data_IF_908186591214
#
_entry.id   IF_908186591214
#
_cell.length_a   1.000
_cell.length_b   1.000
_cell.length_c   1.000
_cell.angle_alpha   90.00
_cell.angle_beta   90.00
_cell.angle_gamma   90.00
#
_symmetry.space_group_name_H-M   'P 1'
#
loop_
_entity.id
_entity.type
_entity.pdbx_description
1 polymer ?
#
# COMPACT_ATOMS: atom_id res chain seq x y z
N UNK A 1 -3.48 19.63 8.68
CA UNK A 1 -4.53 18.75 9.34
C UNK A 1 -3.91 17.60 8.74
N UNK A 2 -3.77 16.52 10.00
CA UNK A 2 -3.05 14.96 9.82
C UNK A 2 -3.72 14.53 8.58
N UNK A 3 -2.72 13.99 8.38
CA UNK A 3 -2.61 12.62 6.89
C UNK A 3 -3.51 11.67 7.08
N UNK A 4 -4.69 11.52 6.18
CA UNK A 4 -5.47 10.47 6.56
C UNK A 4 -4.67 9.33 6.19
N UNK A 5 -4.90 7.88 6.69
CA UNK A 5 -4.82 6.72 5.83
C UNK A 5 -5.45 6.40 4.97
N UNK A 6 -4.82 6.17 3.49
CA UNK A 6 -5.03 5.80 2.92
C UNK A 6 -5.11 4.22 2.15
N UNK A 7 -5.93 3.57 1.48
CA UNK A 7 -5.93 2.31 1.13
C UNK A 7 -4.70 2.25 -0.07
N UNK A 8 -3.72 3.03 -0.35
CA UNK A 8 -2.78 2.98 -1.16
C UNK A 8 -1.26 3.43 0.18
N UNK A 9 -1.01 3.61 1.68
CA UNK A 9 -0.67 3.28 2.42
C UNK A 9 0.35 2.31 2.39
N UNK A 10 -0.30 0.75 1.84
CA UNK A 10 0.53 -0.35 1.99
C UNK A 10 0.72 -0.61 0.57
N UNK A 11 1.88 -0.74 0.27
CA UNK A 11 2.66 -1.11 -1.14
C UNK A 11 2.86 -2.31 -1.58
N UNK A 12 3.61 -2.68 -0.53
CA UNK A 12 4.58 -3.99 -0.79
C UNK A 12 4.51 -5.09 0.97
N UNK A 13 4.64 -6.25 0.78
CA UNK A 13 4.91 -6.94 1.88
C UNK A 13 5.20 -6.53 2.87
N UNK A 14 6.33 -6.15 2.58
CA UNK A 14 7.75 -5.66 3.73
C UNK A 14 6.48 -3.77 4.72
N UNK A 15 6.34 -3.80 4.04
CA UNK A 15 5.00 -2.34 4.51
C UNK A 15 4.16 -2.81 5.64
N UNK A 16 3.87 -4.09 5.33
CA UNK A 16 2.93 -5.20 6.40
C UNK A 16 3.32 -4.97 7.95
N UNK A 17 4.50 -5.12 8.08
CA UNK A 17 5.43 -5.00 9.39
C UNK A 17 5.52 -4.36 10.22
N UNK A 18 5.21 -2.82 9.66
CA UNK A 18 5.10 -1.52 9.90
C UNK A 18 3.38 -0.65 9.73
N UNK A 19 2.68 -1.88 9.93
CA UNK A 19 1.09 -1.31 9.70
C UNK A 19 0.85 -0.31 11.04
N UNK A 20 1.29 -0.39 12.21
CA UNK A 20 1.11 0.20 13.19
C UNK A 20 1.15 1.87 13.31
N UNK A 21 2.37 1.83 12.21
CA UNK A 21 2.78 3.39 12.15
C UNK A 21 2.25 4.27 10.79
N UNK A 22 2.15 3.26 9.85
CA UNK A 22 1.13 3.41 8.43
C UNK A 22 -0.52 4.16 8.88
N UNK A 23 -1.09 3.69 10.18
CA UNK A 23 -2.45 3.73 10.18
C UNK A 23 -2.56 5.67 11.49
N UNK A 24 -2.75 6.23 10.95
CA UNK A 24 -3.12 7.68 11.49
C UNK A 24 -4.20 8.47 11.71
N UNK A 25 -4.77 8.30 13.11
CA UNK A 25 -6.25 8.11 13.93
C UNK A 25 -6.15 9.81 13.47
N UNK A 26 -6.42 10.60 12.86
CA UNK A 26 -6.93 12.06 12.99
C UNK A 26 -7.78 12.32 13.76
N UNK A 27 -8.46 11.49 14.33
CA UNK A 27 -10.04 11.72 15.22
C UNK A 27 -9.37 11.73 16.71
N UNK A 28 -7.79 11.32 16.78
CA UNK A 28 -7.86 11.31 18.45
C UNK A 28 -7.72 12.64 19.11
N UNK A 29 -7.90 13.48 18.34
CA UNK A 29 -7.78 14.67 18.81
C UNK A 29 -8.86 15.53 19.44
N UNK A 30 -10.08 14.19 18.43
CA UNK A 30 -11.59 15.27 18.87
C UNK A 30 -12.09 14.03 19.89
N UNK A 31 -12.30 14.36 21.27
CA UNK A 31 -13.11 13.53 22.33
C UNK A 31 -13.21 11.90 21.88
N UNK A 32 -11.57 12.18 21.86
CA UNK A 32 -11.73 10.51 21.32
C UNK A 32 -11.08 10.30 22.32
N UNK A 33 -11.74 8.90 23.04
CA UNK A 33 -10.75 7.72 24.48
C UNK A 33 -9.78 6.95 23.73
N UNK A 34 -8.95 6.26 24.54
CA UNK A 34 -8.34 5.45 23.93
C UNK A 34 -8.43 4.10 23.64
N UNK A 35 -10.25 3.88 24.07
CA UNK A 35 -10.85 2.40 23.49
C UNK A 35 -11.42 3.10 21.68
N UNK A 36 -11.55 3.73 21.54
CA UNK A 36 -12.07 4.37 20.25
C UNK A 36 -11.08 4.60 19.30
N UNK A 37 -10.01 5.24 19.63
CA UNK A 37 -8.99 5.32 19.18
C UNK A 37 -8.47 3.79 18.38
N UNK A 38 -7.99 2.44 19.55
CA UNK A 38 -7.22 1.08 18.98
C UNK A 38 -8.73 0.58 18.41
N UNK A 39 -10.13 0.93 18.22
CA UNK A 39 -10.97 0.13 17.59
C UNK A 39 -10.91 0.71 15.89
N UNK A 40 -10.65 2.11 16.19
CA UNK A 40 -10.26 2.58 14.53
C UNK A 40 -8.53 2.45 14.04
N UNK A 41 -8.27 2.63 14.94
CA UNK A 41 -6.60 1.45 14.03
C UNK A 41 -6.90 0.30 13.77
N UNK A 42 -7.52 -0.80 14.57
CA UNK A 42 -7.43 -1.59 14.23
C UNK A 42 -8.79 -1.84 12.61
N UNK A 43 -9.58 -1.06 12.40
CA UNK A 43 -10.54 -1.06 11.39
C UNK A 43 -9.64 -0.38 10.22
N UNK A 44 -8.22 0.17 10.43
CA UNK A 44 -8.05 0.61 9.43
C UNK A 44 -6.96 -0.27 8.73
N UNK A 45 -6.13 -0.81 9.86
CA UNK A 45 -5.43 -1.88 9.80
C UNK A 45 -5.76 -2.83 8.85
N UNK A 46 -7.39 -3.42 9.15
CA UNK A 46 -7.97 -4.39 8.38
C UNK A 46 -8.34 -4.26 7.17
N UNK A 47 -8.73 -2.65 6.65
CA UNK A 47 -8.68 -1.89 5.55
C UNK A 47 -7.85 -1.74 4.33
N UNK A 48 -6.45 -1.48 4.74
CA UNK A 48 -5.37 -2.05 4.52
C UNK A 48 -5.03 -3.37 4.07
N UNK A 49 -5.08 -4.05 5.02
CA UNK A 49 -4.41 -5.45 4.08
C UNK A 49 -5.57 -5.99 3.35
N UNK A 50 -6.95 -5.80 3.61
CA UNK A 50 -7.87 -5.66 2.90
C UNK A 50 -7.71 -5.60 1.48
N UNK A 51 -7.25 -3.94 1.36
CA UNK A 51 -7.59 -3.40 0.06
C UNK A 51 -6.04 -4.21 -0.98
N UNK A 52 -4.89 -4.12 -0.16
CA UNK A 52 -3.99 -4.88 -0.47
C UNK A 52 -4.07 -6.39 -1.12
N UNK A 53 -4.32 -7.43 -0.47
CA UNK A 53 -5.32 -8.03 -1.05
C UNK A 53 -5.99 -8.50 -2.07
N UNK A 54 -7.24 -7.50 -1.86
CA UNK A 54 -7.96 -7.38 -3.04
C UNK A 54 -7.44 -7.14 -4.16
N UNK A 55 -6.24 -6.48 -4.18
CA UNK A 55 -5.47 -5.91 -5.28
C UNK A 55 -4.19 -6.23 -5.92
N UNK A 56 -3.80 -7.26 -5.13
CA UNK A 56 -2.36 -7.38 -5.01
C UNK A 56 -1.51 -7.86 -6.08
N UNK A 57 -2.35 -8.41 -7.55
CA UNK A 57 -1.84 -8.45 -8.64
C UNK A 57 -1.54 -7.16 -8.97
N UNK A 58 -2.55 -6.19 -9.22
CA UNK A 58 -2.26 -4.73 -9.69
C UNK A 58 -1.30 -4.20 -9.45
N UNK A 59 -1.05 -4.06 -7.49
CA UNK A 59 -0.13 -3.10 -6.82
C UNK A 59 1.04 -3.75 -6.97
N UNK A 60 1.25 -5.01 -7.12
CA UNK A 60 2.68 -5.68 -7.68
C UNK A 60 2.94 -5.22 -9.10
N UNK A 61 2.39 -5.26 -9.67
CA UNK A 61 2.32 -4.76 -11.07
C UNK A 61 2.40 -2.79 -11.69
N UNK A 62 2.11 -2.36 -10.80
CA UNK A 62 2.66 -1.14 -10.76
C UNK A 62 3.65 -0.68 -10.10
N UNK A 63 4.08 -1.33 -9.37
CA UNK A 63 5.29 -1.11 -8.99
C UNK A 63 6.37 -2.03 -9.64
N UNK A 64 5.98 -3.00 -10.46
CA UNK A 64 7.28 -2.83 -11.12
C UNK A 64 7.52 -1.81 -12.73
N UNK A 65 8.64 -1.55 -12.30
CA UNK A 65 8.84 -0.39 -13.76
C UNK A 65 8.40 -1.29 -14.65
N UNK A 66 7.50 -0.24 -15.64
CA UNK A 66 7.63 -0.97 -17.13
C UNK A 66 8.96 -1.60 -17.76
N UNK A 67 9.27 -3.14 -17.68
CA UNK A 67 10.22 -3.02 -17.96
C UNK A 67 10.61 -3.06 -19.40
N UNK A 68 12.03 -2.25 -19.52
CA UNK A 68 12.27 -1.96 -20.56
C UNK A 68 12.65 -3.42 -21.42
N UNK A 69 11.91 -3.87 -21.84
CA UNK A 69 12.08 -4.84 -23.12
C UNK A 69 13.13 -4.34 -24.35
N UNK A 70 14.06 -4.84 -24.46
CA UNK A 70 14.91 -4.25 -24.95
C UNK A 70 14.35 -4.64 -26.39
N UNK A 71 13.80 -3.86 -27.61
CA UNK A 71 13.85 -3.53 -29.13
C UNK A 71 14.75 -4.53 -29.73
N UNK A 72 15.25 -5.74 -29.03
CA UNK A 72 16.13 -6.14 -29.74
C UNK A 72 15.98 -7.88 -30.14
N UNK A 73 15.00 -7.88 -30.90
CA UNK A 73 15.08 -8.97 -31.51
C UNK A 73 14.25 -8.58 -32.96
N UNK A 74 15.12 -7.96 -34.00
CA UNK A 74 15.46 -8.34 -35.16
C UNK A 74 16.37 -7.07 -35.91
N UNK A 75 17.22 -8.02 -36.03
CA UNK A 75 18.57 -7.08 -36.81
C UNK A 75 20.28 -7.58 -36.19
N UNK A 76 20.09 -8.49 -37.91
CA UNK A 76 21.47 -8.96 -37.30
C UNK A 76 21.31 -10.50 -37.18
N UNK A 77 21.33 -11.10 -38.06
CA UNK A 77 22.09 -12.41 -39.13
C UNK A 77 22.45 -11.66 -40.27
N UNK A 78 23.57 -11.83 -39.79
CA UNK A 78 24.92 -11.81 -40.80
C UNK A 78 25.13 -13.10 -41.47
N UNK A 79 24.75 -13.45 -42.92
CA UNK A 79 24.95 -15.05 -43.81
C UNK A 79 24.48 -14.62 -45.42
#
# INVERSE_FOLDING_TARGET
>A
MPKRTSPKDLQHWEDATDLEHLVVDKRSHKRATPAKGRRRNRRYEKRLINHYLDNADDLERELEPPGDLPDSVNGWVDG
#
